data_IF_295760635930
#
_entry.id   IF_295760635930
#
_cell.length_a   1.000
_cell.length_b   1.000
_cell.length_c   1.000
_cell.angle_alpha   90.00
_cell.angle_beta   90.00
_cell.angle_gamma   90.00
#
_symmetry.space_group_name_H-M   'P 1'
#
loop_
_entity.id
_entity.type
_entity.pdbx_description
1 polymer ?
#
# COMPACT_ATOMS: atom_id res chain seq x y z
N UNK A 1 37.28 -23.91 -10.00
CA UNK A 1 37.14 -22.52 -10.50
C UNK A 1 36.10 -21.72 -10.21
N UNK A 2 35.83 -20.54 -9.80
CA UNK A 2 34.62 -19.81 -9.77
C UNK A 2 34.50 -19.18 -11.06
N UNK A 3 33.33 -19.11 -11.51
CA UNK A 3 33.05 -18.06 -12.65
C UNK A 3 31.89 -17.24 -12.28
N UNK A 4 32.19 -16.16 -11.41
CA UNK A 4 31.15 -15.20 -10.57
C UNK A 4 31.23 -14.10 -12.25
N UNK A 5 30.32 -13.56 -12.22
CA UNK A 5 30.94 -12.15 -12.95
C UNK A 5 30.28 -11.63 -14.23
N UNK A 6 29.25 -12.11 -14.48
CA UNK A 6 27.85 -11.08 -15.45
C UNK A 6 26.33 -11.00 -14.91
N UNK A 7 26.68 -10.27 -13.53
CA UNK A 7 25.38 -10.05 -12.89
C UNK A 7 24.84 -8.91 -14.42
N UNK A 8 23.85 -8.49 -14.50
CA UNK A 8 23.11 -7.63 -15.30
C UNK A 8 23.14 -6.20 -14.23
N UNK A 9 24.14 -5.91 -14.38
CA UNK A 9 24.52 -4.29 -13.60
C UNK A 9 23.90 -3.24 -14.66
N UNK A 10 23.66 -3.29 -15.71
CA UNK A 10 23.06 -1.68 -16.36
C UNK A 10 21.94 -2.07 -17.42
N UNK A 11 21.36 -2.17 -17.15
CA UNK A 11 19.66 -1.59 -17.52
C UNK A 11 20.06 -0.22 -17.70
N UNK A 12 20.65 0.33 -18.71
CA UNK A 12 20.66 1.36 -19.23
C UNK A 12 19.16 1.82 -19.81
N UNK A 13 18.13 2.24 -18.82
CA UNK A 13 16.97 2.40 -19.49
C UNK A 13 16.73 4.01 -20.08
N UNK A 14 16.15 3.84 -20.91
CA UNK A 14 15.80 5.16 -21.80
C UNK A 14 15.22 6.13 -21.06
N UNK A 15 15.46 7.52 -21.23
CA UNK A 15 14.50 8.66 -20.42
C UNK A 15 12.91 8.10 -21.13
N UNK A 16 12.99 7.69 -21.97
CA UNK A 16 11.62 7.66 -22.17
C UNK A 16 10.99 6.17 -21.64
N UNK A 17 11.55 5.34 -22.03
CA UNK A 17 11.09 3.92 -20.52
C UNK A 17 11.49 4.48 -19.23
N UNK A 18 12.00 5.09 -18.70
CA UNK A 18 11.68 5.73 -17.31
C UNK A 18 10.75 6.53 -17.25
N UNK A 19 10.15 7.35 -17.91
CA UNK A 19 8.96 8.49 -17.67
C UNK A 19 7.66 7.46 -18.04
N UNK A 20 7.63 6.29 -19.15
CA UNK A 20 6.67 5.57 -19.33
C UNK A 20 6.19 4.99 -18.01
N UNK A 21 6.92 4.08 -17.50
CA UNK A 21 7.39 3.41 -16.15
C UNK A 21 6.51 4.28 -15.39
N UNK A 22 6.92 5.17 -14.88
CA UNK A 22 6.62 6.22 -13.85
C UNK A 22 5.05 6.58 -14.08
N UNK A 23 5.08 7.03 -15.18
CA UNK A 23 3.55 6.92 -15.30
C UNK A 23 2.87 5.76 -15.16
N UNK A 24 2.56 4.87 -16.01
CA UNK A 24 2.10 3.80 -14.92
C UNK A 24 2.26 3.21 -13.58
N UNK A 25 3.21 3.33 -13.26
CA UNK A 25 3.37 3.72 -11.86
C UNK A 25 2.28 4.58 -10.82
N UNK A 26 1.83 5.58 -11.85
CA UNK A 26 1.47 6.71 -11.01
C UNK A 26 0.13 6.61 -10.92
N UNK A 27 -0.33 5.82 -12.55
CA UNK A 27 -1.43 5.54 -12.76
C UNK A 27 -1.83 4.00 -12.06
N UNK A 28 -1.52 3.04 -11.91
CA UNK A 28 -1.93 2.00 -11.07
C UNK A 28 -1.94 2.46 -9.25
N UNK A 29 -1.13 3.51 -8.88
CA UNK A 29 -0.95 3.75 -7.47
C UNK A 29 -2.35 4.75 -7.52
N UNK A 30 -2.53 5.53 -8.12
CA UNK A 30 -3.76 6.55 -8.38
C UNK A 30 -3.98 6.71 -9.26
N UNK A 31 -5.20 6.06 -9.78
CA UNK A 31 -6.15 5.55 -10.49
C UNK A 31 -6.84 7.23 -11.11
N UNK A 32 -7.18 7.85 -9.97
CA UNK A 32 -7.59 9.40 -10.00
C UNK A 32 -6.66 10.53 -10.13
N UNK A 33 -5.73 10.28 -10.09
CA UNK A 33 -4.45 11.24 -10.36
C UNK A 33 -3.88 12.02 -8.94
N UNK A 34 -3.23 12.46 -8.84
CA UNK A 34 -2.93 13.75 -7.87
C UNK A 34 -3.79 14.40 -7.22
N UNK A 35 -5.04 14.74 -7.07
CA UNK A 35 -6.21 14.61 -5.78
C UNK A 35 -5.98 13.77 -5.53
N UNK A 36 -5.67 12.35 -5.40
CA UNK A 36 -6.28 11.08 -4.46
C UNK A 36 -5.12 10.62 -3.63
N UNK A 37 -3.71 11.20 -4.55
CA UNK A 37 -2.31 11.02 -3.41
C UNK A 37 -2.66 12.05 -2.55
N UNK A 38 -2.86 13.27 -2.54
CA UNK A 38 -3.06 14.48 -1.86
C UNK A 38 -3.88 14.22 -0.68
N UNK A 39 -5.35 13.72 -0.92
CA UNK A 39 -6.09 13.24 0.37
C UNK A 39 -5.59 12.21 0.90
N UNK A 40 -4.50 10.69 0.24
CA UNK A 40 -4.64 9.81 0.92
C UNK A 40 -3.43 10.22 1.89
N UNK A 41 -2.30 11.00 1.24
CA UNK A 41 -1.17 11.96 2.13
C UNK A 41 -1.70 12.26 3.25
N UNK A 42 -2.56 12.75 3.11
CA UNK A 42 -3.28 14.21 4.48
C UNK A 42 -3.31 12.96 5.28
N UNK A 43 -4.80 11.80 4.84
CA UNK A 43 -5.08 10.97 5.66
C UNK A 43 -4.00 10.13 6.37
N UNK A 44 -3.01 9.91 5.62
CA UNK A 44 -1.43 8.89 6.30
C UNK A 44 -1.00 9.63 7.69
N UNK A 45 -1.27 10.89 7.51
CA UNK A 45 -0.37 12.18 8.21
C UNK A 45 -1.02 12.21 9.21
N UNK A 46 -2.13 12.68 9.28
CA UNK A 46 -3.27 12.43 10.21
C UNK A 46 -3.24 11.31 11.37
N UNK A 47 -3.04 10.37 10.82
CA UNK A 47 -2.56 8.83 11.24
C UNK A 47 -1.83 8.77 12.05
N UNK A 48 -0.65 9.31 11.17
CA UNK A 48 1.13 8.75 11.39
C UNK A 48 1.62 10.10 11.95
N UNK A 49 1.25 11.13 12.54
CA UNK A 49 1.72 12.80 12.51
C UNK A 49 3.42 12.84 12.74
N UNK A 50 4.01 11.71 12.98
CA UNK A 50 5.52 11.89 13.15
C UNK A 50 6.37 11.33 12.70
N UNK A 51 5.46 10.97 11.29
CA UNK A 51 6.03 10.44 10.31
C UNK A 51 6.15 11.36 8.88
N UNK A 52 6.94 11.19 7.94
CA UNK A 52 6.92 12.02 6.55
C UNK A 52 5.95 11.70 5.25
N UNK A 53 5.75 12.03 4.30
CA UNK A 53 5.32 11.10 3.42
C UNK A 53 5.60 10.42 2.64
N UNK A 54 6.87 9.98 2.54
CA UNK A 54 7.79 9.34 2.01
C UNK A 54 7.83 7.83 2.98
N UNK A 55 7.69 8.19 4.04
CA UNK A 55 7.84 7.09 5.36
C UNK A 55 6.33 6.27 5.45
N UNK A 56 4.87 7.17 5.06
CA UNK A 56 3.79 6.28 5.09
C UNK A 56 3.37 6.09 3.74
N UNK A 57 4.12 6.66 2.76
CA UNK A 57 3.60 6.06 1.35
C UNK A 57 3.98 4.36 0.79
N UNK A 58 5.23 4.75 0.63
CA UNK A 58 6.23 3.12 0.91
C UNK A 58 5.56 2.52 1.70
N UNK A 59 5.21 2.00 2.62
CA UNK A 59 4.18 1.15 3.11
C UNK A 59 2.65 1.10 2.60
N UNK A 60 2.24 1.77 2.12
CA UNK A 60 0.95 2.20 2.21
C UNK A 60 0.95 1.19 0.49
N UNK A 61 1.45 1.68 -0.30
CA UNK A 61 2.07 1.25 -1.65
C UNK A 61 2.49 -0.46 -1.69
N UNK A 62 3.13 -0.25 -0.86
CA UNK A 62 3.40 -2.26 -0.70
C UNK A 62 1.95 -2.85 0.00
N UNK A 63 1.57 -2.58 0.90
CA UNK A 63 0.28 -3.39 1.05
C UNK A 63 -0.34 -2.83 0.12
N UNK A 64 -0.69 -2.36 -0.85
CA UNK A 64 -1.68 -1.80 -2.14
C UNK A 64 -1.57 -2.94 -2.98
N UNK A 65 -0.59 -3.18 -3.27
CA UNK A 65 0.66 -4.10 -4.30
C UNK A 65 -0.06 -5.86 -3.83
N UNK A 66 0.12 -5.73 -2.32
CA UNK A 66 0.01 -7.36 -2.03
C UNK A 66 -1.17 -7.56 -1.90
N UNK A 67 -2.01 -6.56 -1.12
CA UNK A 67 -3.87 -6.44 -1.24
C UNK A 67 -4.67 -6.80 -2.53
N UNK A 68 -3.54 -6.12 -3.65
CA UNK A 68 -4.14 -6.58 -5.01
C UNK A 68 -4.08 -7.80 -5.70
N UNK A 69 -2.76 -8.53 -5.28
CA UNK A 69 -2.81 -10.02 -5.18
C UNK A 69 -3.42 -11.17 -4.68
N UNK A 70 -4.13 -10.29 -3.45
CA UNK A 70 -4.70 -11.49 -3.09
C UNK A 70 -5.84 -11.47 -3.07
N UNK A 71 -6.78 -10.10 -3.43
CA UNK A 71 -8.48 -9.71 -3.20
C UNK A 71 -8.67 -9.52 -4.68
N UNK A 72 -8.32 -10.71 -5.30
CA UNK A 72 -8.58 -11.09 -7.31
C UNK A 72 -10.20 -11.01 -6.84
N UNK A 73 -11.00 -10.62 -6.06
CA UNK A 73 -12.81 -10.81 -6.38
C UNK A 73 -12.78 -10.78 -5.26
N UNK A 74 -14.56 -10.18 -4.83
CA UNK A 74 -15.21 -9.22 -3.56
C UNK A 74 -14.91 -10.81 -2.49
N UNK A 75 -15.40 -11.73 -2.93
CA UNK A 75 -15.20 -12.79 -1.76
C UNK A 75 -14.10 -12.91 -1.18
N UNK A 76 -12.62 -13.16 -2.22
CA UNK A 76 -11.29 -13.19 -1.74
C UNK A 76 -10.61 -11.51 -0.52
N UNK A 77 -11.69 -10.56 -0.31
CA UNK A 77 -11.16 -9.60 0.71
C UNK A 77 -11.02 -9.90 2.04
N UNK A 78 -11.97 -10.31 2.69
CA UNK A 78 -11.41 -10.79 4.35
C UNK A 78 -10.12 -12.05 4.10
N UNK A 79 -10.10 -12.90 3.10
CA UNK A 79 -9.30 -14.09 3.04
C UNK A 79 -7.70 -13.10 3.14
N UNK A 80 -7.71 -11.77 1.85
CA UNK A 80 -6.62 -11.03 1.95
C UNK A 80 -6.31 -10.66 3.18
N UNK A 81 -7.30 -9.76 3.81
CA UNK A 81 -7.17 -9.42 4.92
C UNK A 81 -6.10 -9.86 5.81
N UNK A 82 -6.84 -11.10 6.38
CA UNK A 82 -6.15 -11.82 7.20
C UNK A 82 -5.03 -13.12 6.66
N UNK A 83 -5.00 -12.63 5.70
CA UNK A 83 -3.14 -13.21 5.16
C UNK A 83 -2.38 -12.40 4.88
N UNK A 84 -2.50 -10.89 4.83
CA UNK A 84 -1.87 -9.81 4.85
C UNK A 84 -1.18 -9.45 6.83
N UNK A 85 -2.48 -9.86 7.10
CA UNK A 85 -2.09 -9.44 9.37
C UNK A 85 -1.07 -10.69 9.53
N UNK A 86 -1.28 -12.14 8.84
CA UNK A 86 -0.53 -13.24 9.37
C UNK A 86 1.05 -12.86 8.81
N UNK A 87 1.03 -12.92 7.41
CA UNK A 87 2.35 -12.50 6.98
C UNK A 87 3.11 -11.40 7.47
N UNK A 88 2.78 -10.57 8.14
CA UNK A 88 3.24 -9.37 8.55
C UNK A 88 4.83 -9.48 8.87
N UNK A 89 5.03 -10.76 9.25
CA UNK A 89 6.42 -10.86 9.72
C UNK A 89 7.90 -10.68 8.19
N UNK A 90 7.19 -10.98 7.00
CA UNK A 90 7.90 -10.91 6.13
C UNK A 90 7.97 -9.60 5.29
N UNK A 91 7.52 -8.92 6.24
CA UNK A 91 7.08 -7.25 5.60
C UNK A 91 7.74 -6.15 6.56
N UNK A 92 7.71 -7.10 8.12
CA UNK A 92 8.74 -6.00 8.60
C UNK A 92 9.47 -5.15 8.86
N UNK A 93 10.67 -4.94 7.41
CA UNK A 93 11.22 -3.69 7.04
C UNK A 93 10.67 -2.78 6.43
N UNK A 94 9.59 -3.15 5.96
CA UNK A 94 8.60 -2.20 5.67
C UNK A 94 8.25 -1.14 6.47
N UNK A 95 6.57 -2.50 6.70
CA UNK A 95 5.80 -2.10 7.79
C UNK A 95 5.92 -2.85 9.25
N UNK A 96 6.03 -1.41 10.47
CA UNK A 96 5.69 -2.02 11.45
C UNK A 96 4.38 -3.35 11.89
N UNK A 97 4.93 -4.09 12.58
CA UNK A 97 3.51 -5.29 12.57
C UNK A 97 2.35 -4.17 13.55
N UNK A 98 2.87 -3.34 14.37
CA UNK A 98 1.96 -2.72 15.19
C UNK A 98 0.95 -1.55 14.22
N UNK A 99 1.59 -1.21 13.04
CA UNK A 99 0.71 -0.27 12.31
C UNK A 99 0.06 -0.95 10.54
N UNK A 100 0.55 -2.34 10.45
CA UNK A 100 -0.10 -3.17 9.41
C UNK A 100 -1.63 -3.11 9.19
N UNK A 101 -2.20 -3.21 10.29
CA UNK A 101 -3.46 -3.53 10.33
C UNK A 101 -4.21 -1.87 9.97
N UNK A 102 -4.08 -0.73 10.25
CA UNK A 102 -3.70 0.54 9.70
C UNK A 102 -3.62 0.58 8.17
N UNK A 103 -2.20 0.27 7.88
CA UNK A 103 -2.10 0.13 6.17
C UNK A 103 -2.88 -0.86 5.24
N UNK A 104 -3.35 -1.67 6.12
CA UNK A 104 -4.81 -3.04 5.57
C UNK A 104 -5.86 -2.25 5.58
N UNK A 105 -5.87 -1.43 6.65
CA UNK A 105 -7.79 -1.06 6.38
C UNK A 105 -7.54 0.66 5.61
N UNK A 106 -6.27 1.79 5.39
CA UNK A 106 -6.01 1.88 3.96
C UNK A 106 -6.21 1.90 2.94
N UNK A 107 -5.93 0.55 2.86
CA UNK A 107 -5.97 0.33 1.80
C UNK A 107 -7.08 -0.41 0.85
N UNK A 108 -7.74 -0.92 1.98
CA UNK A 108 -9.65 -1.72 1.71
C UNK A 108 -10.25 -0.49 1.55
N UNK A 109 -10.26 0.78 2.34
CA UNK A 109 -10.73 2.19 2.02
C UNK A 109 -10.62 2.83 0.94
N UNK A 110 -9.22 2.80 0.44
CA UNK A 110 -9.10 3.19 -0.91
C UNK A 110 -9.70 2.26 -2.00
N UNK A 111 -9.70 1.24 -2.30
CA UNK A 111 -10.38 0.38 -3.07
C UNK A 111 -11.84 0.56 -3.06
N UNK A 112 -12.58 1.22 -2.43
CA UNK A 112 -13.89 1.03 -2.33
C UNK A 112 -13.99 2.79 -2.29
N UNK A 113 -13.14 3.44 -3.15
CA UNK A 113 -13.24 5.01 -2.84
C UNK A 113 -13.67 5.27 -4.37
N UNK A 114 -14.15 6.03 -5.34
CA UNK A 114 -14.60 6.52 -6.37
C UNK A 114 -13.97 7.53 -6.47
N UNK A 115 -14.44 8.25 -8.03
CA UNK A 115 -14.00 9.64 -8.55
C UNK A 115 -14.53 10.66 -7.37
N UNK A 116 -15.31 10.45 -6.76
CA UNK A 116 -15.44 11.56 -5.46
C UNK A 116 -14.52 11.48 -4.31
N UNK A 117 -13.36 10.40 -4.38
CA UNK A 117 -12.50 10.90 -3.23
C UNK A 117 -13.12 10.69 -2.62
N UNK A 118 -14.19 10.31 -1.67
CA UNK A 118 -14.80 10.62 -0.24
C UNK A 118 -14.19 8.74 0.44
N UNK A 119 -12.64 10.05 1.05
CA UNK A 119 -12.42 8.74 2.12
C UNK A 119 -12.60 9.05 3.31
N UNK A 120 -12.95 7.40 4.27
CA UNK A 120 -12.96 7.63 5.85
C UNK A 120 -11.94 8.58 6.49
N UNK A 121 -12.29 9.11 7.68
CA UNK A 121 -11.97 9.70 8.99
C UNK A 121 -10.37 9.03 9.36
N UNK A 122 -9.56 9.60 9.67
CA UNK A 122 -8.65 8.86 10.54
C UNK A 122 -8.88 8.52 11.64
N UNK A 123 -10.27 8.75 12.36
CA UNK A 123 -10.37 7.61 13.49
C UNK A 123 -11.48 6.44 13.04
N UNK A 124 -12.27 6.58 11.95
CA UNK A 124 -12.78 5.49 11.16
C UNK A 124 -11.63 4.92 10.66
N UNK A 125 -10.61 4.42 9.99
CA UNK A 125 -9.95 3.72 9.65
C UNK A 125 -8.96 3.39 10.95
N UNK A 126 -8.98 3.81 11.89
CA UNK A 126 -8.30 2.89 13.44
C UNK A 126 -9.56 2.39 13.77
N UNK A 127 -10.14 2.49 13.64
CA UNK A 127 -11.55 1.81 13.93
C UNK A 127 -11.77 0.46 13.49
N UNK A 128 -12.04 0.46 11.36
CA UNK A 128 -11.70 -0.61 11.00
C UNK A 128 -10.43 -1.68 11.34
N UNK A 129 -9.73 -0.35 11.33
CA UNK A 129 -8.00 -1.51 11.80
C UNK A 129 -7.97 -2.22 13.37
N UNK A 130 -8.44 -1.61 14.26
CA UNK A 130 -8.86 -2.65 15.34
C UNK A 130 -9.98 -3.71 15.37
N UNK A 131 -11.45 -3.38 14.49
CA UNK A 131 -11.86 -4.42 14.27
C UNK A 131 -11.54 -5.80 13.25
N UNK A 132 -10.46 -5.31 12.43
CA UNK A 132 -9.77 -6.69 11.85
C UNK A 132 -8.79 -7.37 12.73
N UNK A 133 -8.78 -6.84 14.25
CA UNK A 133 -7.68 -7.70 15.27
C UNK A 133 -8.74 -8.28 16.06
N UNK A 134 -9.59 -7.93 16.49
CA UNK A 134 -11.19 -8.55 17.38
C UNK A 134 -11.74 -9.66 16.62
N UNK A 135 -12.02 -9.90 15.33
CA UNK A 135 -12.72 -10.72 14.28
C UNK A 135 -11.28 -11.88 14.37
N UNK A 136 -10.27 -12.02 14.96
CA UNK A 136 -8.99 -13.17 15.26
C UNK A 136 -9.21 -13.54 16.46
N UNK A 137 -9.73 -13.56 16.91
CA UNK A 137 -10.08 -14.41 18.51
C UNK A 137 -11.46 -14.96 18.46
#
# INVERSE_FOLDING_TARGET
MMGLGDLNFFIWKSKAQVQQEQADYEKWAFPYGQPQREKLVKLMLEIFPKENEATVLIPFLTCKELFGKLAKSPDLVDAAINKLLTDIKKYKRIIRKQEMPTYVALVVADSRVDEKLEYPTAQEIKDMAEGFLVTKT
#
